data_IF_357150339354
#
_entry.id   IF_357150339354
#
_cell.length_a   1.000
_cell.length_b   1.000
_cell.length_c   1.000
_cell.angle_alpha   90.00
_cell.angle_beta   90.00
_cell.angle_gamma   90.00
#
_symmetry.space_group_name_H-M   'P 1'
#
loop_
_entity.id
_entity.type
_entity.pdbx_description
1 polymer ?
#
# COMPACT_ATOMS: atom_id res chain seq x y z
N UNK A 1 -24.59 3.13 53.50
CA UNK A 1 -24.05 3.32 53.04
C UNK A 1 -23.58 2.29 51.84
N UNK A 2 -24.13 2.59 51.08
CA UNK A 2 -24.12 2.05 49.65
C UNK A 2 -22.48 2.83 48.85
N UNK A 3 -21.75 2.16 48.86
CA UNK A 3 -20.20 2.59 47.74
C UNK A 3 -21.00 2.36 46.81
N UNK A 4 -20.57 2.86 46.11
CA UNK A 4 -20.98 2.79 44.37
C UNK A 4 -19.31 3.07 44.04
N UNK A 5 -19.28 1.48 43.33
CA UNK A 5 -18.15 1.74 42.56
C UNK A 5 -18.09 2.44 41.14
N UNK A 6 -17.60 3.44 40.87
CA UNK A 6 -17.56 4.39 40.03
C UNK A 6 -16.21 3.57 39.00
N UNK A 7 -16.42 2.80 37.69
CA UNK A 7 -15.58 2.38 36.94
C UNK A 7 -15.07 3.81 35.69
N UNK A 8 -13.91 3.82 36.00
CA UNK A 8 -13.45 5.11 35.53
C UNK A 8 -12.98 4.64 33.76
N UNK A 9 -14.08 4.44 32.46
CA UNK A 9 -13.48 4.02 31.42
C UNK A 9 -12.97 4.73 30.77
N UNK A 10 -12.12 5.99 30.82
CA UNK A 10 -11.68 7.35 30.20
C UNK A 10 -10.23 6.28 29.60
N UNK A 11 -10.57 5.70 28.07
CA UNK A 11 -9.84 5.74 27.05
C UNK A 11 -8.92 6.75 27.08
N UNK A 12 -7.70 6.72 26.30
CA UNK A 12 -6.95 7.70 25.88
C UNK A 12 -7.40 8.88 25.18
N UNK A 13 -6.20 9.62 25.81
CA UNK A 13 -7.19 11.31 24.58
C UNK A 13 -7.16 11.27 23.47
N UNK A 14 -8.42 11.62 22.97
CA UNK A 14 -8.60 11.50 21.68
C UNK A 14 -9.28 10.11 21.01
N UNK A 15 -9.73 9.62 22.06
CA UNK A 15 -9.97 7.93 21.21
C UNK A 15 -11.41 7.73 22.36
N UNK A 16 -12.50 7.70 21.18
CA UNK A 16 -13.99 7.34 21.92
C UNK A 16 -13.87 6.03 22.79
N UNK A 17 -14.88 5.48 23.40
CA UNK A 17 -15.04 4.24 23.90
C UNK A 17 -14.86 2.97 22.68
N UNK A 18 -14.90 3.34 21.85
CA UNK A 18 -15.18 2.31 20.75
C UNK A 18 -13.65 1.89 20.42
N UNK A 19 -12.66 2.93 20.71
CA UNK A 19 -11.25 2.74 19.95
C UNK A 19 -11.08 3.56 18.65
N UNK A 20 -12.31 4.72 18.30
CA UNK A 20 -11.70 5.24 17.37
C UNK A 20 -11.25 6.61 17.14
N UNK A 21 -10.06 6.94 16.44
CA UNK A 21 -9.41 8.04 16.35
C UNK A 21 -10.29 9.25 15.61
N UNK A 22 -10.25 9.95 16.21
CA UNK A 22 -10.78 11.25 15.31
C UNK A 22 -10.28 12.18 14.36
N UNK A 23 -10.33 12.55 13.41
CA UNK A 23 -9.46 13.57 12.57
C UNK A 23 -9.68 15.21 13.41
N UNK A 24 -8.15 15.77 13.36
CA UNK A 24 -8.39 16.64 14.06
C UNK A 24 -7.71 18.06 13.18
N UNK A 25 -8.09 17.58 11.71
CA UNK A 25 -7.76 18.73 10.57
C UNK A 25 -8.57 18.82 9.85
N UNK A 26 -9.34 20.24 9.29
CA UNK A 26 -10.55 20.36 8.73
C UNK A 26 -10.58 21.40 7.43
N UNK A 27 -8.75 21.86 7.03
CA UNK A 27 -8.16 23.00 5.77
C UNK A 27 -8.73 21.72 4.93
N UNK A 28 -9.71 22.12 3.87
CA UNK A 28 -9.44 21.21 2.58
C UNK A 28 -9.09 21.98 1.50
N UNK A 29 -8.07 21.82 0.24
CA UNK A 29 -8.12 22.67 -0.54
C UNK A 29 -8.28 21.95 -2.42
N UNK A 30 -8.87 22.72 -2.92
CA UNK A 30 -9.70 21.22 -3.86
C UNK A 30 -9.51 21.64 -4.91
N UNK A 31 -7.69 22.57 -5.09
CA UNK A 31 -6.86 22.71 -6.54
C UNK A 31 -5.28 22.73 -6.05
N UNK A 32 -4.61 21.81 -6.46
CA UNK A 32 -3.17 21.82 -6.73
C UNK A 32 -2.76 23.62 -6.33
N UNK A 33 -2.91 24.35 -7.78
CA UNK A 33 -2.92 25.62 -7.73
C UNK A 33 -2.64 26.37 -6.20
N UNK A 34 -3.45 25.66 -5.48
CA UNK A 34 -3.78 26.49 -4.20
C UNK A 34 -3.34 26.41 -3.25
N UNK A 35 -2.63 25.19 -3.09
CA UNK A 35 -1.71 24.72 -2.15
C UNK A 35 -0.44 25.17 -1.89
N UNK A 36 0.25 26.46 -2.87
CA UNK A 36 1.00 26.77 -2.88
C UNK A 36 2.42 25.89 -2.86
N UNK A 37 1.77 25.42 -3.56
CA UNK A 37 3.54 24.35 -4.67
C UNK A 37 4.02 25.35 -5.27
N UNK A 38 5.31 24.75 -5.68
CA UNK A 38 6.48 25.57 -6.44
C UNK A 38 5.89 24.83 -8.27
N UNK A 39 6.07 25.94 -8.59
CA UNK A 39 5.76 25.84 -10.63
C UNK A 39 6.28 25.15 -11.33
N UNK A 40 8.06 24.61 -10.59
CA UNK A 40 8.12 23.53 -11.26
C UNK A 40 7.61 22.22 -11.04
N UNK A 41 7.38 21.76 -9.71
CA UNK A 41 6.28 20.81 -9.03
C UNK A 41 5.02 20.72 -9.26
N UNK A 42 4.13 21.84 -9.70
CA UNK A 42 3.13 21.59 -10.08
C UNK A 42 2.63 21.40 -11.50
N UNK A 43 4.17 21.74 -12.41
CA UNK A 43 4.36 21.49 -14.04
C UNK A 43 5.00 19.81 -13.64
N UNK A 44 5.46 19.07 -13.07
CA UNK A 44 5.17 17.70 -12.96
C UNK A 44 3.71 17.02 -12.54
N UNK A 45 3.03 17.72 -11.26
CA UNK A 45 2.11 16.98 -10.82
C UNK A 45 1.11 16.97 -12.89
N UNK A 46 1.02 18.26 -12.79
CA UNK A 46 0.16 18.53 -14.15
C UNK A 46 0.45 17.18 -15.48
N UNK A 47 1.59 17.45 -15.37
CA UNK A 47 2.63 16.27 -16.70
C UNK A 47 2.47 14.65 -16.22
N UNK A 48 2.55 14.52 -14.97
CA UNK A 48 1.99 12.93 -14.80
C UNK A 48 0.89 12.44 -14.69
N UNK A 49 -0.31 13.72 -15.09
CA UNK A 49 -1.53 13.60 -15.66
C UNK A 49 -2.38 13.77 -14.47
N UNK A 50 -2.46 13.97 -13.18
CA UNK A 50 -2.97 15.00 -12.31
C UNK A 50 -3.76 15.81 -12.74
N UNK A 51 -5.21 16.23 -12.67
CA UNK A 51 -5.48 17.14 -13.19
C UNK A 51 -6.61 17.90 -11.60
N UNK A 52 -7.33 16.80 -10.92
CA UNK A 52 -7.53 17.37 -9.31
C UNK A 52 -7.31 16.69 -8.22
N UNK A 53 -6.93 16.88 -7.13
CA UNK A 53 -6.53 16.14 -6.17
C UNK A 53 -7.50 15.94 -5.22
N UNK A 54 -7.29 14.32 -5.32
CA UNK A 54 -8.29 13.21 -4.26
C UNK A 54 -8.15 14.03 -2.99
N UNK A 55 -9.42 13.38 -2.59
CA UNK A 55 -10.02 13.47 -0.89
C UNK A 55 -8.69 13.61 0.37
N UNK A 56 -7.71 12.43 0.15
CA UNK A 56 -6.27 12.56 1.03
C UNK A 56 -5.63 13.53 0.27
N UNK A 57 -5.79 14.24 -0.62
CA UNK A 57 -4.63 15.26 -1.29
C UNK A 57 -4.99 16.05 -0.58
N UNK A 58 -6.40 16.46 -0.86
CA UNK A 58 -6.93 17.93 -0.31
C UNK A 58 -6.93 18.37 1.20
N UNK A 59 -6.69 17.00 1.69
CA UNK A 59 -6.28 16.91 3.29
C UNK A 59 -4.88 17.31 3.73
N UNK A 60 -4.47 15.92 3.13
CA UNK A 60 -2.50 15.94 4.09
C UNK A 60 -1.56 16.61 3.37
N UNK A 61 -1.57 17.27 1.89
CA UNK A 61 -0.65 17.68 1.31
C UNK A 61 -0.18 19.11 2.24
N UNK A 62 -1.22 19.92 2.42
CA UNK A 62 -0.63 21.27 3.17
C UNK A 62 -0.32 21.02 4.63
N UNK A 63 -0.66 20.12 5.65
CA UNK A 63 -0.24 19.68 6.68
C UNK A 63 1.66 19.32 6.46
N UNK A 64 1.66 18.36 5.55
CA UNK A 64 2.66 17.68 5.51
C UNK A 64 4.06 19.14 5.17
N UNK A 65 3.41 19.89 4.23
CA UNK A 65 4.41 20.73 3.67
C UNK A 65 4.65 22.10 4.71
N UNK A 66 4.06 22.05 5.54
CA UNK A 66 3.74 23.15 6.97
C UNK A 66 4.48 22.38 8.11
N UNK A 67 5.02 20.97 7.74
CA UNK A 67 6.13 20.38 8.74
C UNK A 67 5.47 19.86 9.84
N UNK A 68 3.95 19.75 9.96
CA UNK A 68 3.28 19.14 11.29
C UNK A 68 3.56 17.26 10.86
N UNK A 69 3.89 16.07 11.79
CA UNK A 69 3.51 14.87 11.86
C UNK A 69 2.22 14.74 11.27
N UNK A 70 1.99 13.64 10.33
CA UNK A 70 0.83 13.31 10.09
C UNK A 70 0.40 12.15 9.98
N UNK A 71 -0.71 11.59 10.50
CA UNK A 71 -1.27 10.30 10.67
C UNK A 71 -2.27 10.28 9.14
N UNK A 72 -1.75 9.88 7.98
CA UNK A 72 -3.23 10.02 7.09
C UNK A 72 -3.74 8.14 7.06
N UNK A 73 -5.09 8.26 6.88
CA UNK A 73 -5.73 6.78 7.06
C UNK A 73 -6.41 7.29 4.98
N UNK A 74 -6.35 6.15 3.90
CA UNK A 74 -6.72 6.24 3.20
C UNK A 74 -6.71 5.03 2.46
N UNK A 75 -7.85 4.40 1.76
CA UNK A 75 -7.97 3.28 1.17
C UNK A 75 -6.63 3.43 -0.34
N UNK A 76 -6.69 1.91 -0.42
CA UNK A 76 -5.26 2.10 -1.38
C UNK A 76 -5.91 2.61 -3.07
N UNK A 77 -4.83 3.21 -3.56
CA UNK A 77 -5.19 3.92 -5.15
C UNK A 77 -5.70 4.89 -4.61
N UNK A 78 -5.88 5.40 -4.15
CA UNK A 78 -6.69 6.77 -3.36
C UNK A 78 -5.80 7.96 -3.30
N UNK A 79 -4.24 7.69 -4.27
CA UNK A 79 -3.53 8.80 -3.98
C UNK A 79 -2.28 8.99 -3.33
N UNK A 80 -2.37 8.02 -1.85
CA UNK A 80 -1.74 8.54 -0.89
C UNK A 80 -0.37 8.44 -1.19
N UNK A 81 0.43 7.69 -1.81
CA UNK A 81 1.80 7.75 -2.99
C UNK A 81 2.36 9.17 -3.38
N UNK A 82 1.26 9.56 -3.74
CA UNK A 82 1.40 11.29 -4.70
C UNK A 82 1.40 12.57 -3.57
N UNK A 83 0.28 12.06 -2.56
CA UNK A 83 0.25 12.77 -1.24
C UNK A 83 1.74 13.43 -0.59
N UNK A 84 2.45 11.96 -0.48
CA UNK A 84 3.64 12.45 0.42
C UNK A 84 5.11 12.56 -0.72
N UNK A 85 4.97 12.13 -2.17
CA UNK A 85 5.70 12.11 -2.83
C UNK A 85 5.74 13.83 -3.30
N UNK A 86 4.49 14.46 -3.37
CA UNK A 86 4.41 15.82 -3.59
C UNK A 86 5.15 16.64 -2.17
N UNK A 87 4.58 16.01 -1.09
CA UNK A 87 4.65 16.98 0.13
C UNK A 87 6.28 16.55 0.38
N UNK A 88 7.10 15.27 0.35
CA UNK A 88 8.77 15.90 0.13
C UNK A 88 9.39 16.59 -0.90
N UNK A 89 9.14 16.58 -2.36
CA UNK A 89 9.95 17.00 -3.43
C UNK A 89 9.53 18.64 -2.87
N UNK A 90 8.10 19.02 -2.14
CA UNK A 90 8.05 20.77 -2.41
C UNK A 90 9.06 21.27 -1.26
N UNK A 91 9.55 20.20 -0.03
CA UNK A 91 10.48 20.49 0.78
C UNK A 91 11.96 20.81 1.19
N UNK A 92 11.94 19.82 -0.44
CA UNK A 92 13.20 19.58 -0.53
C UNK A 92 14.45 20.67 -0.81
N UNK A 93 15.53 21.40 -0.69
CA UNK A 93 16.60 21.99 -0.42
C UNK A 93 17.73 21.33 -2.12
N UNK A 94 17.28 21.35 -3.09
CA UNK A 94 18.00 21.30 -4.05
C UNK A 94 19.42 21.65 -4.60
N UNK A 95 19.65 22.93 -3.46
CA UNK A 95 21.27 22.78 -3.47
C UNK A 95 22.33 21.94 -2.70
N UNK A 96 21.42 21.44 -2.08
CA UNK A 96 22.01 20.51 -0.71
C UNK A 96 22.58 19.35 -1.22
N UNK A 97 23.61 18.46 -1.89
CA UNK A 97 23.66 17.22 -2.12
C UNK A 97 23.78 16.31 -1.07
N UNK A 98 22.69 15.87 -0.62
CA UNK A 98 22.39 15.11 1.19
C UNK A 98 21.34 14.64 0.81
N UNK A 99 20.94 13.25 1.31
CA UNK A 99 19.39 12.51 1.73
C UNK A 99 19.35 13.53 2.44
N UNK A 100 18.17 13.99 2.73
CA UNK A 100 16.82 14.94 3.08
C UNK A 100 15.63 14.29 3.54
N UNK A 101 14.68 13.22 2.76
CA UNK A 101 14.09 12.56 3.18
C UNK A 101 13.94 11.23 2.86
N UNK A 102 13.60 10.37 3.83
CA UNK A 102 13.46 8.73 4.08
C UNK A 102 12.63 8.49 3.81
N UNK A 103 11.77 7.16 3.33
CA UNK A 103 10.59 6.57 2.60
C UNK A 103 10.71 4.93 3.22
N UNK A 104 10.02 4.70 4.09
CA UNK A 104 9.50 3.19 3.82
C UNK A 104 8.35 2.56 3.57
N UNK A 105 9.06 1.29 2.79
CA UNK A 105 7.67 0.70 1.84
C UNK A 105 7.73 -1.15 2.43
N UNK A 106 6.83 -1.64 2.80
CA UNK A 106 6.97 -3.65 3.16
C UNK A 106 7.71 -4.11 2.30
N UNK A 107 7.13 -3.39 0.98
CA UNK A 107 8.15 -4.19 -0.50
C UNK A 107 8.99 -4.01 -1.32
N UNK A 108 9.76 -5.00 -2.18
CA UNK A 108 10.95 -4.22 -2.95
C UNK A 108 9.87 -3.34 -4.20
N UNK A 109 8.84 -4.32 -4.89
CA UNK A 109 8.02 -3.87 -5.65
C UNK A 109 7.53 -2.16 -5.37
N UNK A 110 7.07 -1.93 -4.37
CA UNK A 110 6.37 -1.12 -3.82
C UNK A 110 7.39 -0.02 -3.78
N UNK A 111 8.83 -0.29 -3.04
CA UNK A 111 9.72 0.61 -3.25
C UNK A 111 10.26 1.46 -4.69
N UNK A 112 10.23 0.48 -5.28
CA UNK A 112 10.35 0.72 -6.58
C UNK A 112 9.70 1.61 -7.45
N UNK A 113 7.92 1.35 -7.01
CA UNK A 113 7.11 1.87 -7.59
C UNK A 113 7.18 3.66 -7.02
N UNK A 114 6.89 3.61 -5.97
CA UNK A 114 7.61 4.77 -5.21
C UNK A 114 8.34 5.80 -5.69
N UNK A 115 9.44 5.69 -5.91
CA UNK A 115 10.71 5.74 -6.65
C UNK A 115 10.21 6.59 -8.03
N UNK A 116 9.58 5.70 -8.94
CA UNK A 116 9.27 6.25 -10.30
C UNK A 116 8.06 7.32 -10.22
N UNK A 117 7.26 6.88 -9.32
CA UNK A 117 6.18 7.95 -9.19
C UNK A 117 7.13 9.55 -8.82
N UNK A 118 8.30 9.15 -7.25
CA UNK A 118 9.03 10.89 -6.82
C UNK A 118 9.84 11.12 -8.12
N UNK A 119 10.68 10.16 -8.96
CA UNK A 119 10.83 10.77 -10.58
C UNK A 119 10.30 11.28 -11.38
N UNK A 120 9.07 10.66 -11.16
CA UNK A 120 7.91 11.39 -12.60
C UNK A 120 7.30 12.82 -11.59
N UNK A 121 7.37 12.95 -10.45
CA UNK A 121 7.01 14.01 -10.35
C UNK A 121 7.88 15.37 -10.36
N UNK A 122 9.46 14.70 -9.84
CA UNK A 122 10.43 15.46 -9.79
C UNK A 122 11.29 16.26 -10.66
N UNK A 123 10.72 15.39 -11.71
CA UNK A 123 11.52 15.58 -13.17
C UNK A 123 11.93 16.83 -13.75
N UNK A 124 10.87 18.53 -13.34
CA UNK A 124 11.31 19.74 -13.99
C UNK A 124 12.18 20.50 -12.65
N UNK A 125 12.27 19.45 -11.30
CA UNK A 125 13.09 20.06 -10.26
C UNK A 125 14.94 19.36 -10.39
N UNK A 126 14.48 18.47 -11.01
CA UNK A 126 16.28 18.21 -10.39
C UNK A 126 16.14 17.23 -9.28
N UNK A 127 15.04 16.78 -8.59
CA UNK A 127 15.32 16.06 -7.81
C UNK A 127 15.96 14.35 -7.81
N UNK A 128 16.46 13.92 -7.03
CA UNK A 128 16.85 12.73 -7.09
C UNK A 128 16.72 11.69 -6.15
N UNK A 129 16.25 10.54 -6.58
CA UNK A 129 15.68 9.52 -5.55
C UNK A 129 16.12 8.20 -5.74
N UNK A 130 16.53 7.38 -5.18
CA UNK A 130 17.30 5.91 -4.97
C UNK A 130 16.09 5.17 -4.07
N UNK A 131 16.19 3.88 -4.68
CA UNK A 131 15.81 2.94 -4.40
C UNK A 131 16.62 1.66 -3.72
N UNK A 132 16.82 1.58 -2.00
CA UNK A 132 17.24 1.28 -1.40
C UNK A 132 16.61 0.02 -1.09
N UNK A 133 16.95 -1.29 -1.62
CA UNK A 133 15.82 -2.49 -1.56
C UNK A 133 16.83 -3.87 -1.44
N UNK A 134 16.82 -4.77 -0.96
CA UNK A 134 17.02 -6.42 -0.92
C UNK A 134 17.35 -6.84 -2.11
N UNK A 135 18.76 -7.69 -2.45
CA UNK A 135 18.70 -8.48 -3.55
C UNK A 135 19.49 -7.64 -4.44
N UNK A 136 19.92 -6.52 -4.43
CA UNK A 136 21.19 -5.64 -5.23
C UNK A 136 22.34 -5.95 -4.13
N UNK A 137 23.78 -5.16 -5.29
CA UNK A 137 25.09 -5.72 -4.58
C UNK A 137 25.28 -4.51 -4.11
N UNK A 138 25.61 -5.12 -2.71
CA UNK A 138 25.77 -3.85 -1.74
C UNK A 138 26.99 -2.75 -2.13
N UNK A 139 28.05 -3.65 -2.74
CA UNK A 139 29.07 -2.64 -3.08
C UNK A 139 29.17 -1.51 -4.22
N UNK A 140 28.35 -2.04 -5.09
CA UNK A 140 27.37 -0.93 -6.11
C UNK A 140 27.05 -0.47 -5.33
N UNK A 141 26.11 -0.31 -4.58
CA UNK A 141 25.32 0.83 -3.95
C UNK A 141 25.82 1.41 -3.23
N UNK A 142 26.52 1.03 -2.76
CA UNK A 142 27.89 1.78 -1.45
C UNK A 142 28.41 2.63 -2.63
N UNK A 143 28.89 2.72 -3.43
CA UNK A 143 29.55 3.17 -4.48
C UNK A 143 28.74 4.21 -5.04
N UNK A 144 26.87 4.00 -5.33
CA UNK A 144 26.44 4.89 -6.02
C UNK A 144 26.26 6.25 -5.05
N UNK A 145 25.65 6.15 -3.70
CA UNK A 145 25.77 6.29 -2.69
C UNK A 145 26.00 7.22 -1.85
N UNK A 146 27.64 7.02 -2.55
CA UNK A 146 28.54 8.17 -1.99
C UNK A 146 29.23 9.06 -3.21
N UNK A 147 28.85 8.59 -4.51
CA UNK A 147 29.17 9.21 -6.05
C UNK A 147 28.29 10.21 -5.94
N UNK A 148 26.64 9.59 -5.85
CA UNK A 148 25.77 10.65 -5.81
C UNK A 148 24.66 10.13 -5.21
N UNK A 149 24.72 11.39 -4.43
CA UNK A 149 24.51 11.31 -2.96
C UNK A 149 22.69 11.61 -3.18
N UNK A 150 21.60 10.77 -3.04
CA UNK A 150 20.37 11.45 -3.87
C UNK A 150 19.75 11.90 -2.30
N UNK A 151 18.87 13.27 -3.05
CA UNK A 151 17.93 13.71 -2.22
C UNK A 151 16.83 12.86 -1.74
N UNK A 152 16.11 11.87 -1.98
CA UNK A 152 15.80 10.98 -1.54
C UNK A 152 15.88 9.47 -1.33
N UNK A 153 15.38 8.89 -0.53
CA UNK A 153 16.09 7.65 -0.37
C UNK A 153 14.27 6.64 -0.04
N UNK A 154 14.33 6.03 -0.95
CA UNK A 154 13.16 4.95 -0.65
C UNK A 154 13.31 3.46 -1.16
N UNK A 155 13.03 2.99 0.51
CA UNK A 155 13.71 1.64 0.65
C UNK A 155 12.62 0.55 1.51
N UNK A 156 12.78 -0.84 1.73
CA UNK A 156 12.80 -1.48 2.75
C UNK A 156 13.49 -1.44 3.74
N UNK A 157 12.96 -1.66 5.00
CA UNK A 157 13.18 -1.38 6.29
C UNK A 157 14.62 -2.30 6.31
N UNK A 158 14.52 -3.50 6.26
CA UNK A 158 16.00 -4.51 6.64
C UNK A 158 17.09 -3.76 5.86
N UNK A 159 17.40 -3.73 4.99
CA UNK A 159 18.23 -2.67 3.56
C UNK A 159 18.53 -1.57 3.87
N UNK A 160 17.81 -0.47 4.45
CA UNK A 160 17.34 0.94 4.81
C UNK A 160 18.96 1.13 6.32
N UNK A 161 18.24 0.06 7.25
CA UNK A 161 18.83 0.03 8.46
C UNK A 161 20.34 -0.56 8.18
N UNK A 162 20.55 -1.91 7.44
CA UNK A 162 21.65 -2.15 7.06
C UNK A 162 22.91 -0.73 6.64
N UNK A 163 21.95 0.03 5.18
CA UNK A 163 23.13 1.05 4.91
C UNK A 163 23.17 2.29 5.65
N UNK A 164 22.41 2.49 7.02
CA UNK A 164 22.42 3.49 7.91
C UNK A 164 23.69 3.12 9.14
N UNK A 165 23.48 1.65 9.46
CA UNK A 165 24.27 0.67 9.92
C UNK A 165 25.71 0.96 9.60
N UNK A 166 26.16 0.89 8.91
CA UNK A 166 26.99 0.83 8.26
C UNK A 166 27.82 2.29 7.42
N UNK A 167 26.74 3.40 7.95
CA UNK A 167 27.49 4.99 7.58
C UNK A 167 27.78 5.26 5.91
N UNK A 168 26.86 4.24 5.13
CA UNK A 168 26.87 4.69 3.73
C UNK A 168 25.69 5.41 3.73
N UNK A 169 24.42 5.16 3.82
CA UNK A 169 23.57 6.24 4.10
C UNK A 169 23.55 6.78 5.39
N UNK A 170 23.85 8.88 5.18
CA UNK A 170 23.77 9.63 6.06
C UNK A 170 22.79 10.04 6.09
N UNK A 171 22.13 9.96 7.35
CA UNK A 171 20.97 10.25 8.01
C UNK A 171 21.26 11.96 8.90
N UNK A 172 22.49 12.69 8.55
CA UNK A 172 22.35 13.76 9.31
C UNK A 172 21.46 15.04 8.81
N UNK A 173 21.34 15.15 7.30
CA UNK A 173 20.16 15.96 6.66
C UNK A 173 18.96 15.38 6.37
N UNK A 174 18.44 14.37 7.11
CA UNK A 174 17.08 13.88 6.59
C UNK A 174 16.21 15.06 7.46
N UNK A 175 15.13 15.09 7.13
CA UNK A 175 14.38 16.34 7.74
C UNK A 175 12.94 15.60 7.64
N UNK A 176 12.66 14.51 6.78
CA UNK A 176 11.13 13.91 6.41
C UNK A 176 11.70 12.56 6.35
N UNK A 177 10.72 11.71 7.25
CA UNK A 177 10.68 9.91 7.51
C UNK A 177 8.85 10.03 7.11
N UNK A 178 8.95 8.96 6.07
CA UNK A 178 8.06 8.73 5.50
C UNK A 178 7.60 6.92 5.85
N UNK A 179 6.31 6.43 6.65
CA UNK A 179 6.09 5.07 7.02
C UNK A 179 4.91 4.67 5.85
N UNK A 180 4.94 4.34 4.30
CA UNK A 180 3.98 3.83 3.52
C UNK A 180 3.63 2.28 3.88
N UNK A 181 2.07 2.04 4.02
CA UNK A 181 1.71 0.95 4.15
C UNK A 181 2.26 0.31 5.87
N UNK A 182 1.96 1.54 6.57
CA UNK A 182 2.63 1.01 7.99
C UNK A 182 1.64 -0.21 8.67
N UNK A 183 0.62 -0.36 8.91
CA UNK A 183 -0.06 -1.73 8.93
C UNK A 183 0.48 -2.91 8.06
N UNK A 184 1.17 -2.65 6.74
CA UNK A 184 1.81 -3.84 6.50
C UNK A 184 3.02 -3.93 7.20
N UNK A 185 3.82 -3.23 7.09
CA UNK A 185 5.20 -3.22 7.71
C UNK A 185 5.39 -3.75 9.04
N UNK A 186 4.37 -3.54 9.62
CA UNK A 186 4.48 -3.88 10.97
C UNK A 186 3.53 -4.97 11.26
N UNK A 187 2.66 -5.66 10.39
CA UNK A 187 2.21 -7.35 10.44
C UNK A 187 3.48 -8.04 9.82
N UNK A 188 4.17 -7.87 9.13
CA UNK A 188 5.54 -8.38 8.89
C UNK A 188 6.58 -8.27 9.25
N UNK A 189 6.58 -8.27 11.23
CA UNK A 189 7.52 -7.88 11.86
C UNK A 189 8.52 -7.35 11.96
N UNK A 190 8.22 -5.65 10.60
CA UNK A 190 9.43 -4.59 11.14
C UNK A 190 9.12 -3.79 12.26
N UNK A 191 8.87 -3.39 13.16
CA UNK A 191 8.34 -2.97 14.14
C UNK A 191 9.66 -2.51 15.22
N UNK A 192 10.48 -2.96 15.08
CA UNK A 192 11.67 -2.76 15.72
C UNK A 192 12.79 -2.72 14.49
N UNK A 193 12.61 -3.12 13.57
CA UNK A 193 13.86 -2.37 12.31
C UNK A 193 13.32 -0.58 11.98
N UNK A 194 12.16 -0.43 12.07
CA UNK A 194 11.12 0.74 12.08
C UNK A 194 11.89 1.56 13.06
N UNK A 195 11.96 1.34 14.31
CA UNK A 195 12.44 2.45 15.62
C UNK A 195 13.82 1.70 15.50
N UNK A 196 14.31 1.08 14.97
CA UNK A 196 15.61 1.12 15.36
C UNK A 196 16.29 2.29 13.89
N UNK A 197 15.64 1.80 12.52
CA UNK A 197 16.18 3.52 11.95
C UNK A 197 15.67 4.80 12.44
N UNK A 198 14.46 4.45 12.66
CA UNK A 198 13.79 6.47 13.64
C UNK A 198 14.89 6.59 14.64
N UNK A 199 15.08 5.95 15.73
CA UNK A 199 16.77 6.65 16.20
C UNK A 199 18.20 6.51 15.57
N UNK A 200 18.19 6.46 14.88
CA UNK A 200 19.29 7.21 13.96
C UNK A 200 19.26 8.35 13.35
N UNK A 201 17.78 8.57 13.23
CA UNK A 201 17.26 9.84 12.58
C UNK A 201 17.73 11.31 13.56
N UNK A 202 17.79 12.27 12.96
CA UNK A 202 17.72 13.58 13.77
C UNK A 202 16.60 13.48 14.86
N UNK A 203 16.67 14.34 15.53
CA UNK A 203 15.53 14.51 16.49
C UNK A 203 14.30 15.42 15.95
N UNK A 204 14.59 16.54 15.12
CA UNK A 204 13.74 16.98 14.54
C UNK A 204 13.17 16.71 13.30
N UNK A 205 13.49 15.34 12.81
CA UNK A 205 12.84 15.21 11.60
C UNK A 205 11.14 14.72 11.60
N UNK A 206 10.42 15.40 10.71
CA UNK A 206 9.11 15.08 10.45
C UNK A 206 8.68 13.48 10.38
N UNK A 207 7.54 13.03 10.72
CA UNK A 207 7.63 11.71 10.97
C UNK A 207 5.61 12.04 9.67
N UNK A 208 5.58 11.11 8.68
CA UNK A 208 4.70 10.98 8.16
C UNK A 208 4.00 9.69 7.98
N UNK A 209 3.17 9.03 8.39
CA UNK A 209 2.45 7.90 8.56
C UNK A 209 1.51 7.65 7.52
N UNK A 210 1.26 6.88 6.30
CA UNK A 210 0.12 6.38 5.32
C UNK A 210 -0.34 4.94 5.90
N UNK A 211 -1.87 4.81 5.94
CA UNK A 211 -1.71 3.04 6.15
C UNK A 211 -3.37 3.25 5.53
N UNK A 212 -3.75 2.04 5.22
CA UNK A 212 -5.05 1.47 4.92
C UNK A 212 -6.03 1.80 6.17
N UNK A 213 -5.49 0.71 7.22
CA UNK A 213 -5.92 0.26 8.31
C UNK A 213 -5.48 0.99 9.17
N UNK A 214 -6.17 1.07 10.79
CA UNK A 214 -5.20 1.60 11.61
C UNK A 214 -5.00 0.90 13.03
N UNK A 215 -4.86 -0.19 12.65
CA UNK A 215 -4.83 -1.56 14.23
C UNK A 215 -4.02 -0.92 15.39
N UNK A 216 -4.27 -1.16 16.55
CA UNK A 216 -2.95 -1.00 17.68
C UNK A 216 -1.69 -0.77 17.45
N UNK A 217 -1.50 -1.63 17.04
CA UNK A 217 0.23 -1.50 16.78
C UNK A 217 0.84 -0.31 15.74
N UNK A 218 -0.16 0.03 14.82
CA UNK A 218 0.05 1.28 14.08
C UNK A 218 0.01 2.48 15.04
N UNK A 219 -1.27 1.93 16.12
CA UNK A 219 -1.35 3.27 17.09
C UNK A 219 -0.33 3.46 18.22
N UNK A 220 0.33 2.50 18.39
CA UNK A 220 1.61 2.05 19.35
C UNK A 220 2.55 3.30 18.75
N UNK A 221 3.03 2.59 17.43
CA UNK A 221 4.14 3.16 16.83
C UNK A 221 4.01 4.56 16.41
N UNK A 222 3.09 5.20 16.02
CA UNK A 222 2.45 6.57 15.97
C UNK A 222 2.84 7.36 17.42
N UNK A 223 2.53 7.07 18.84
CA UNK A 223 2.64 7.39 19.98
C UNK A 223 3.95 7.45 20.32
N UNK A 224 5.14 6.78 19.73
CA UNK A 224 6.84 6.95 20.14
C UNK A 224 7.52 8.05 19.46
N UNK A 225 6.73 8.24 18.31
CA UNK A 225 7.91 8.42 16.81
C UNK A 225 7.02 10.00 16.87
N UNK A 226 6.05 9.99 16.88
CA UNK A 226 5.18 11.68 16.50
C UNK A 226 5.13 12.66 17.96
N UNK A 227 4.93 13.69 17.35
CA UNK A 227 4.67 15.00 18.04
C UNK A 227 3.51 15.79 17.73
N UNK A 228 2.16 15.71 18.47
CA UNK A 228 1.26 16.12 18.17
C UNK A 228 0.57 15.93 16.79
N UNK A 229 0.50 14.91 16.76
CA UNK A 229 0.08 14.26 14.80
C UNK A 229 -1.13 15.00 14.17
N UNK A 230 -1.13 15.53 13.27
CA UNK A 230 -1.99 15.58 12.22
C UNK A 230 -3.47 14.42 12.15
N UNK A 231 -4.16 14.37 12.54
CA UNK A 231 -4.68 13.18 12.11
C UNK A 231 -5.97 13.28 11.13
N UNK A 232 -5.80 12.52 9.62
CA UNK A 232 -6.48 12.82 8.74
C UNK A 232 -6.87 11.40 8.67
N UNK A 233 -8.25 11.06 9.25
CA UNK A 233 -8.79 9.45 9.41
C UNK A 233 -10.33 9.46 8.42
N UNK A 234 -10.18 8.61 7.53
CA UNK A 234 -11.29 8.04 6.78
C UNK A 234 -12.16 7.27 7.70
N UNK A 235 -13.57 7.52 7.96
CA UNK A 235 -14.47 6.31 8.49
C UNK A 235 -14.69 5.56 8.44
N UNK A 236 -14.86 4.28 9.24
CA UNK A 236 -14.83 2.70 9.05
C UNK A 236 -15.84 2.64 7.83
N UNK A 237 -16.97 3.39 7.79
CA UNK A 237 -17.78 3.02 6.84
C UNK A 237 -17.57 3.00 5.57
N UNK A 238 -16.57 4.33 5.29
CA UNK A 238 -15.83 5.08 3.88
C UNK A 238 -14.93 3.87 3.54
N UNK A 239 -14.33 2.77 3.81
CA UNK A 239 -13.66 1.76 3.78
C UNK A 239 -13.89 0.99 2.53
N UNK A 240 -15.01 1.12 2.48
CA UNK A 240 -15.56 0.03 1.67
C UNK A 240 -15.02 0.95 0.40
N UNK A 241 -14.56 -0.08 -0.17
CA UNK A 241 -14.04 0.05 -1.97
C UNK A 241 -15.65 0.33 -2.66
N UNK A 242 -15.79 1.67 -2.69
CA UNK A 242 -16.98 2.47 -3.96
C UNK A 242 -16.59 2.27 -5.21
N UNK A 243 -17.23 1.11 -5.65
CA UNK A 243 -16.46 0.65 -6.98
C UNK A 243 -16.34 -0.70 -7.49
N UNK A 244 -16.34 -1.41 -6.46
CA UNK A 244 -15.77 -3.25 -6.33
C UNK A 244 -17.12 -3.85 -6.35
N UNK A 245 -17.62 -4.89 -6.85
CA UNK A 245 -18.55 -5.55 -6.99
C UNK A 245 -17.64 -6.73 -6.44
N UNK A 246 -18.60 -7.38 -5.23
CA UNK A 246 -17.90 -7.93 -4.48
C UNK A 246 -19.03 -9.32 -4.48
N UNK A 247 -18.48 -10.54 -5.16
CA UNK A 247 -18.99 -11.99 -5.07
C UNK A 247 -18.41 -13.16 -4.17
N UNK A 248 -19.07 -13.90 -3.94
CA UNK A 248 -18.52 -15.43 -3.22
C UNK A 248 -19.34 -16.64 -4.10
N UNK A 249 -18.09 -17.81 -4.01
CA UNK A 249 -19.01 -18.36 -4.67
C UNK A 249 -18.69 -19.75 -4.04
N UNK A 250 -19.63 -20.25 -3.17
CA UNK A 250 -19.66 -21.50 -2.14
C UNK A 250 -19.13 -22.78 -3.04
N UNK A 251 -18.13 -23.18 -3.10
CA UNK A 251 -17.28 -24.26 -4.03
C UNK A 251 -17.71 -25.90 -2.92
N UNK A 252 -17.71 -25.52 -1.97
CA UNK A 252 -17.62 -27.21 -0.48
C UNK A 252 -16.84 -27.33 -0.16
N UNK A 253 -16.20 -28.11 -0.88
CA UNK A 253 -14.55 -28.32 -0.61
C UNK A 253 -13.27 -27.88 -1.85
N UNK A 254 -12.28 -27.65 -0.83
CA UNK A 254 -11.18 -27.12 -1.70
C UNK A 254 -11.19 -27.98 -2.73
N UNK A 255 -10.70 -28.92 -3.31
CA UNK A 255 -10.72 -29.63 -4.69
C UNK A 255 -11.18 -29.44 -5.52
N UNK A 256 -12.51 -28.83 -5.46
CA UNK A 256 -13.75 -28.03 -6.23
C UNK A 256 -12.94 -26.99 -6.75
N UNK A 257 -12.41 -25.77 -6.33
CA UNK A 257 -11.80 -24.68 -6.86
C UNK A 257 -11.48 -24.51 -7.57
N UNK A 258 -10.85 -25.60 -8.17
CA UNK A 258 -9.73 -25.23 -9.68
C UNK A 258 -10.70 -25.57 -10.52
N UNK A 259 -11.60 -26.48 -10.80
CA UNK A 259 -12.62 -26.72 -12.20
C UNK A 259 -13.25 -25.62 -11.67
N UNK A 260 -13.64 -25.22 -10.55
CA UNK A 260 -14.69 -23.47 -10.61
C UNK A 260 -13.88 -22.52 -11.06
N UNK A 261 -12.49 -22.58 -11.16
CA UNK A 261 -11.21 -21.11 -11.52
C UNK A 261 -11.91 -21.72 -13.16
N UNK A 262 -11.55 -22.96 -13.69
CA UNK A 262 -11.26 -22.97 -14.59
C UNK A 262 -12.83 -22.38 -15.82
N UNK A 263 -13.70 -22.88 -15.36
CA UNK A 263 -15.45 -22.22 -15.71
C UNK A 263 -15.15 -21.19 -15.51
N UNK A 264 -14.63 -20.07 -14.60
CA UNK A 264 -15.16 -18.73 -14.91
C UNK A 264 -14.19 -18.10 -15.41
N UNK A 265 -13.16 -18.70 -16.20
CA UNK A 265 -12.05 -18.50 -17.02
C UNK A 265 -12.62 -18.79 -18.69
N UNK A 266 -13.50 -20.04 -18.64
CA UNK A 266 -14.13 -20.07 -19.91
C UNK A 266 -15.87 -19.35 -20.39
N UNK A 267 -15.70 -18.43 -18.73
CA UNK A 267 -17.59 -18.32 -19.24
C UNK A 267 -16.87 -16.71 -19.07
N UNK A 268 -16.23 -16.03 -18.88
CA UNK A 268 -15.97 -14.51 -18.62
C UNK A 268 -14.73 -14.08 -19.68
N UNK A 269 -14.73 -13.11 -20.63
CA UNK A 269 -14.11 -12.62 -21.35
C UNK A 269 -12.92 -11.51 -20.32
N UNK A 270 -11.95 -12.06 -19.54
CA UNK A 270 -10.90 -11.13 -18.44
C UNK A 270 -10.03 -10.56 -19.75
N UNK A 271 -9.93 -9.06 -18.95
CA UNK A 271 -9.18 -8.43 -19.46
C UNK A 271 -7.29 -8.76 -18.48
N UNK A 272 -7.32 -8.64 -17.49
CA UNK A 272 -6.53 -8.93 -16.59
C UNK A 272 -7.01 -9.60 -15.25
N UNK A 273 -6.14 -10.29 -14.69
CA UNK A 273 -6.84 -11.03 -12.92
C UNK A 273 -5.69 -11.10 -12.58
N UNK A 274 -5.98 -10.95 -11.16
CA UNK A 274 -4.65 -11.58 -10.17
C UNK A 274 -5.91 -12.67 -9.45
N UNK A 275 -5.27 -14.07 -8.66
CA UNK A 275 -5.25 -14.90 -8.33
C UNK A 275 -4.34 -14.72 -6.81
N UNK A 276 -5.29 -15.01 -5.75
CA UNK A 276 -4.83 -14.44 -4.78
C UNK A 276 -4.94 -15.99 -3.78
N UNK A 277 -3.47 -16.37 -3.56
CA UNK A 277 -3.29 -18.14 -2.49
C UNK A 277 -2.65 -16.97 -1.49
N UNK A 278 -2.66 -17.94 -0.03
CA UNK A 278 -2.06 -18.12 1.01
C UNK A 278 -0.67 -19.06 1.36
N UNK A 279 -0.64 -19.58 0.26
CA UNK A 279 0.54 -20.28 0.41
C UNK A 279 1.75 -20.45 -0.61
N UNK A 280 2.79 -20.14 -1.24
CA UNK A 280 3.70 -20.05 -2.08
C UNK A 280 3.58 -21.81 -2.44
N UNK A 281 4.00 -22.90 -2.18
CA UNK A 281 3.22 -23.74 -2.76
C UNK A 281 2.06 -24.27 -3.42
N UNK A 282 1.11 -23.47 -3.25
CA UNK A 282 0.16 -23.46 -3.47
C UNK A 282 0.31 -22.49 -5.13
N UNK A 283 0.35 -21.61 -4.62
CA UNK A 283 0.83 -20.71 -6.09
C UNK A 283 1.53 -21.59 -6.80
N UNK A 284 2.47 -21.83 -6.61
CA UNK A 284 3.38 -23.15 -7.55
C UNK A 284 2.12 -24.15 -8.34
N UNK A 285 2.13 -24.78 -7.50
CA UNK A 285 0.94 -25.93 -7.94
C UNK A 285 -0.34 -25.68 -8.95
N UNK A 286 -0.97 -24.06 -8.38
CA UNK A 286 -2.03 -23.64 -9.10
C UNK A 286 -1.66 -23.44 -10.53
N UNK A 287 -0.26 -22.71 -10.46
CA UNK A 287 0.07 -22.49 -11.37
C UNK A 287 0.63 -23.54 -12.93
N UNK A 288 1.30 -24.55 -12.40
CA UNK A 288 1.51 -25.80 -13.35
C UNK A 288 0.05 -25.85 -13.25
N UNK A 289 -0.79 -26.35 -12.88
CA UNK A 289 -2.27 -26.77 -13.39
C UNK A 289 -3.04 -26.06 -13.88
N UNK A 290 -2.86 -24.87 -14.24
CA UNK A 290 -3.43 -23.53 -15.23
C UNK A 290 -2.74 -23.98 -16.48
N UNK A 291 -1.21 -23.91 -16.34
CA UNK A 291 -0.93 -24.04 -17.57
C UNK A 291 -0.75 -25.49 -18.34
N UNK A 292 -0.80 -26.64 -17.44
CA UNK A 292 -1.64 -27.59 -18.28
C UNK A 292 -2.68 -27.85 -19.36
N UNK A 293 -3.39 -26.47 -18.74
CA UNK A 293 -5.01 -26.56 -19.00
C UNK A 293 -4.95 -25.59 -20.31
N UNK A 294 -3.47 -25.39 -20.88
CA UNK A 294 -3.02 -23.83 -21.89
C UNK A 294 -3.57 -22.76 -21.41
N UNK A 295 -4.14 -22.24 -20.07
CA UNK A 295 -3.80 -21.10 -19.78
C UNK A 295 -2.44 -20.36 -19.80
N UNK A 296 -3.01 -18.95 -20.40
CA UNK A 296 -1.32 -18.35 -20.06
C UNK A 296 -1.12 -17.69 -18.83
N UNK A 297 -0.76 -18.29 -17.94
CA UNK A 297 -0.32 -17.47 -15.84
C UNK A 297 0.77 -17.06 -16.01
N UNK A 298 0.79 -16.14 -14.93
CA UNK A 298 2.30 -15.73 -14.06
C UNK A 298 2.29 -16.14 -12.87
N UNK A 299 2.82 -16.64 -12.14
CA UNK A 299 3.14 -16.27 -11.01
C UNK A 299 4.21 -15.61 -10.20
N UNK A 300 3.94 -15.19 -9.20
CA UNK A 300 4.47 -14.36 -8.48
C UNK A 300 4.70 -14.21 -6.91
N UNK A 301 5.88 -15.09 -6.14
CA UNK A 301 6.08 -14.78 -4.91
C UNK A 301 7.42 -14.44 -3.91
N UNK A 302 7.58 -14.78 -3.19
CA UNK A 302 8.79 -14.04 -2.45
C UNK A 302 10.10 -15.08 -2.34
N UNK A 303 9.91 -16.33 -2.74
CA UNK A 303 11.46 -17.30 -2.71
C UNK A 303 11.82 -16.83 -4.04
N UNK A 304 11.29 -16.35 -5.04
CA UNK A 304 11.70 -15.88 -6.42
C UNK A 304 13.08 -15.03 -6.57
N UNK A 305 13.82 -14.64 -7.54
CA UNK A 305 14.70 -13.77 -7.53
C UNK A 305 14.55 -12.32 -7.43
N UNK A 306 15.24 -11.09 -7.61
CA UNK A 306 14.67 -10.10 -7.64
C UNK A 306 14.52 -9.79 -9.26
N UNK A 307 15.16 -10.25 -10.14
CA UNK A 307 15.48 -10.54 -11.28
C UNK A 307 14.22 -10.83 -12.07
N UNK A 308 13.86 -11.83 -11.48
CA UNK A 308 12.51 -13.01 -12.45
C UNK A 308 11.31 -12.32 -11.89
N UNK A 309 11.11 -11.61 -10.71
CA UNK A 309 10.09 -11.19 -10.33
C UNK A 309 9.80 -9.74 -10.92
N UNK A 310 10.60 -9.03 -11.51
CA UNK A 310 10.95 -7.79 -12.21
C UNK A 310 10.24 -8.28 -13.66
N UNK A 311 10.79 -9.33 -14.24
CA UNK A 311 10.58 -9.36 -15.68
C UNK A 311 8.76 -10.05 -15.82
N UNK A 312 8.16 -10.64 -15.01
CA UNK A 312 7.42 -10.99 -14.83
C UNK A 312 6.43 -10.20 -14.20
N UNK A 313 6.85 -8.94 -14.04
CA UNK A 313 5.66 -8.05 -13.34
C UNK A 313 6.08 -6.74 -14.81
N UNK A 314 6.90 -7.10 -15.43
CA UNK A 314 7.00 -6.07 -16.65
C UNK A 314 5.63 -6.69 -17.76
N UNK A 315 6.16 -8.30 -17.80
CA UNK A 315 4.76 -9.18 -18.90
C UNK A 315 3.91 -9.09 -18.40
N UNK A 316 3.64 -8.63 -17.11
CA UNK A 316 1.98 -8.21 -16.56
C UNK A 316 1.21 -7.11 -16.92
N UNK A 317 2.54 -6.50 -16.72
CA UNK A 317 2.22 -4.75 -17.22
C UNK A 317 1.80 -4.43 -18.38
N UNK A 318 2.77 -4.88 -19.25
CA UNK A 318 2.48 -5.04 -20.88
C UNK A 318 0.72 -5.62 -21.47
N UNK A 319 0.59 -6.34 -20.50
CA UNK A 319 -0.74 -7.36 -21.07
C UNK A 319 -0.32 -8.32 -21.48
N UNK A 320 1.24 -8.96 -21.71
CA UNK A 320 1.70 -9.94 -22.46
C UNK A 320 1.21 -11.47 -22.03
N UNK A 321 1.25 -11.29 -20.01
CA UNK A 321 0.30 -12.58 -19.34
C UNK A 321 -1.09 -11.37 -18.75
N UNK A 322 -1.80 -12.21 -18.71
CA UNK A 322 -3.29 -11.67 -18.79
C UNK A 322 -3.81 -12.27 -17.08
N UNK A 323 -3.08 -13.23 -16.81
CA UNK A 323 -3.24 -13.84 -15.17
C UNK A 323 -1.96 -13.97 -13.83
N UNK A 324 -2.57 -13.11 -13.03
CA UNK A 324 -1.21 -13.36 -12.32
C UNK A 324 -1.82 -14.08 -10.90
N UNK A 325 -1.10 -15.38 -10.59
CA UNK A 325 -0.83 -15.80 -9.70
C UNK A 325 -0.28 -15.67 -8.47
N UNK A 326 -0.57 -15.29 -7.09
CA UNK A 326 0.31 -14.61 -6.52
C UNK A 326 -0.23 -14.78 -4.37
N UNK A 327 0.83 -14.67 -4.10
CA UNK A 327 0.96 -14.82 -2.36
C UNK A 327 0.63 -13.16 -2.09
N UNK A 328 0.13 -12.70 -0.53
CA UNK A 328 -0.40 -12.06 0.18
C UNK A 328 1.18 -10.73 -0.23
N UNK A 329 2.20 -11.28 -0.39
CA UNK A 329 3.44 -10.77 -0.69
C UNK A 329 2.65 -9.14 -1.51
N UNK A 330 2.25 -9.59 -2.97
CA UNK A 330 1.77 -8.40 -3.76
C UNK A 330 0.45 -8.15 -3.42
N UNK A 331 -0.57 -8.13 -2.31
CA UNK A 331 -1.72 -8.10 -1.97
C UNK A 331 -1.69 -6.37 -2.28
N UNK A 332 -0.52 -5.80 -1.58
CA UNK A 332 0.07 -4.47 -1.38
C UNK A 332 1.26 -3.74 -2.38
N UNK A 333 0.78 -2.32 -2.59
CA UNK A 333 1.94 -1.73 -3.39
C UNK A 333 2.36 -1.64 -4.66
N UNK A 334 1.38 -3.14 -5.62
CA UNK A 334 1.99 -3.39 -7.10
C UNK A 334 0.58 -2.17 -7.94
N UNK A 335 0.69 -1.78 -8.54
CA UNK A 335 0.20 -1.11 -9.77
C UNK A 335 -0.15 -1.85 -10.65
N UNK A 336 -1.03 -1.75 -10.58
CA UNK A 336 -1.77 -2.88 -11.90
C UNK A 336 -2.82 -2.13 -12.48
N UNK A 337 -3.19 -1.43 -13.23
CA UNK A 337 -4.39 -0.05 -13.58
C UNK A 337 -5.21 -0.63 -14.30
N UNK A 338 -4.61 -1.74 -14.76
CA UNK A 338 -5.81 -2.67 -15.87
C UNK A 338 -6.50 -3.80 -15.53
N UNK A 339 -6.40 -4.20 -14.13
CA UNK A 339 -7.01 -5.52 -13.68
C UNK A 339 -8.51 -5.06 -13.57
N UNK A 340 -9.08 -5.59 -13.36
CA UNK A 340 -10.66 -5.66 -14.05
C UNK A 340 -11.19 -7.01 -12.73
N UNK A 341 -10.55 -7.92 -12.74
CA UNK A 341 -10.86 -9.25 -12.36
C UNK A 341 -9.79 -9.68 -10.62
N UNK A 342 -10.42 -9.74 -9.12
CA UNK A 342 -9.73 -10.21 -8.72
C UNK A 342 -10.20 -11.10 -7.49
N UNK A 343 -9.63 -12.70 -7.83
CA UNK A 343 -10.03 -13.99 -7.55
C UNK A 343 -9.51 -14.20 -6.35
N UNK A 344 -10.11 -14.34 -5.17
CA UNK A 344 -9.48 -15.21 -3.90
C UNK A 344 -9.84 -16.64 -4.18
N UNK A 345 -8.84 -17.02 -4.23
CA UNK A 345 -8.82 -18.61 -4.73
C UNK A 345 -8.86 -19.17 -3.13
N UNK A 346 -7.83 -18.66 -2.06
CA UNK A 346 -8.15 -18.69 -0.59
C UNK A 346 -8.56 -17.52 -0.08
N UNK A 347 -9.28 -17.45 0.97
CA UNK A 347 -9.70 -16.19 1.72
C UNK A 347 -8.57 -15.62 2.46
N UNK A 348 -8.16 -14.58 2.44
CA UNK A 348 -7.07 -13.87 3.45
C UNK A 348 -7.11 -14.49 4.67
N UNK A 349 -5.89 -15.30 5.26
CA UNK A 349 -5.69 -15.43 6.86
C UNK A 349 -5.77 -14.13 8.04
N UNK A 350 -5.58 -12.86 7.78
CA UNK A 350 -5.89 -11.40 8.18
C UNK A 350 -6.84 -11.09 7.18
N UNK A 351 -8.36 -10.54 8.19
CA UNK A 351 -8.69 -9.58 7.51
C UNK A 351 -9.08 -8.13 7.11
N UNK A 352 -7.75 -7.44 7.79
CA UNK A 352 -6.92 -6.81 6.93
C UNK A 352 -6.72 -6.84 5.40
N UNK A 353 -5.83 -8.09 5.22
CA UNK A 353 -5.24 -8.24 3.88
C UNK A 353 -6.77 -8.31 3.01
N UNK A 354 -7.45 -8.36 3.10
CA UNK A 354 -8.88 -8.49 1.92
C UNK A 354 -8.87 -7.23 1.09
N UNK A 355 -9.24 -6.03 2.01
CA UNK A 355 -9.18 -4.46 0.89
C UNK A 355 -7.45 -4.34 -0.02
N UNK A 356 -6.73 -4.99 0.59
CA UNK A 356 -5.84 -4.79 -0.16
C UNK A 356 -5.59 -5.63 -1.28
N UNK A 357 -5.87 -7.07 -1.00
CA UNK A 357 -6.00 -7.52 -2.49
C UNK A 357 -7.40 -6.85 -3.43
N UNK A 358 -8.32 -6.75 -3.04
CA UNK A 358 -9.72 -6.55 -3.57
C UNK A 358 -9.36 -5.14 -4.28
N UNK A 359 -9.02 -4.21 -3.54
CA UNK A 359 -8.28 -3.28 -4.29
C UNK A 359 -6.96 -2.34 -5.18
N UNK A 360 -6.59 -3.52 -5.47
CA UNK A 360 -6.17 -4.15 -6.83
C UNK A 360 -7.22 -3.81 -7.75
N UNK A 361 -8.35 -4.38 -8.26
CA UNK A 361 -9.05 -3.63 -8.82
C UNK A 361 -10.16 -2.36 -8.25
N UNK A 362 -10.54 -1.51 -9.92
CA UNK A 362 -11.17 -0.22 -9.62
C UNK A 362 -10.30 0.83 -8.75
N UNK A 363 -9.33 0.71 -9.30
CA UNK A 363 -8.44 2.23 -8.66
C UNK A 363 -9.19 3.62 -9.89
N UNK A 364 -8.73 4.45 -9.26
CA UNK A 364 -9.16 5.74 -10.26
C UNK A 364 -10.65 6.03 -10.69
N UNK A 365 -11.57 5.52 -10.12
CA UNK A 365 -13.16 5.43 -10.15
C UNK A 365 -13.78 4.34 -11.33
N UNK A 366 -12.50 3.45 -11.43
CA UNK A 366 -12.72 2.13 -12.50
C UNK A 366 -14.07 1.37 -11.76
N UNK A 367 -14.80 0.86 -12.09
CA UNK A 367 -15.44 -0.29 -11.74
C UNK A 367 -14.46 -1.43 -11.62
N UNK A 368 -14.41 -2.48 -10.73
CA UNK A 368 -13.99 -3.72 -10.13
C UNK A 368 -15.29 -5.09 -9.77
N UNK A 369 -14.41 -5.98 -10.06
CA UNK A 369 -15.15 -7.51 -9.50
C UNK A 369 -13.99 -7.98 -9.09
N UNK A 370 -14.42 -8.37 -7.30
CA UNK A 370 -13.78 -9.66 -6.49
C UNK A 370 -14.79 -10.65 -6.63
N UNK A 371 -14.24 -11.53 -6.79
CA UNK A 371 -14.68 -13.10 -6.52
C UNK A 371 -13.98 -14.00 -5.73
N UNK A 372 -15.02 -14.56 -4.39
CA UNK A 372 -14.40 -15.14 -3.62
C UNK A 372 -14.61 -16.87 -3.59
N UNK A 373 -13.64 -18.14 -3.39
CA UNK A 373 -13.82 -18.83 -3.37
C UNK A 373 -14.03 -19.17 -2.04
N UNK A 374 -15.24 -20.01 -1.49
CA UNK A 374 -15.73 -20.14 -0.36
C UNK A 374 -15.64 -21.73 -0.08
N UNK A 375 -15.33 -22.26 0.94
CA UNK A 375 -15.53 -23.67 1.31
C UNK A 375 -16.16 -23.69 2.72
N UNK A 376 -16.90 -24.73 2.74
CA UNK A 376 -17.28 -24.95 4.60
C UNK A 376 -17.12 -24.06 5.42
N UNK A 377 -15.58 -24.32 5.29
CA UNK A 377 -14.89 -24.04 6.63
C UNK A 377 -14.44 -21.97 6.54
N UNK A 378 -14.50 -22.04 5.71
CA UNK A 378 -14.01 -20.31 4.99
C UNK A 378 -15.71 -19.30 5.63
N UNK A 379 -16.64 -20.30 5.53
CA UNK A 379 -17.97 -19.44 6.04
C UNK A 379 -17.85 -18.54 7.43
N UNK A 380 -17.37 -18.87 8.46
CA UNK A 380 -16.90 -18.13 8.94
C UNK A 380 -16.17 -16.73 8.90
N UNK A 381 -14.94 -16.89 8.18
CA UNK A 381 -13.71 -15.61 7.93
C UNK A 381 -14.49 -15.00 6.99
N UNK A 382 -15.52 -15.21 6.24
CA UNK A 382 -16.18 -14.47 5.24
C UNK A 382 -17.06 -13.47 5.79
N UNK A 383 -17.95 -13.97 6.85
CA UNK A 383 -18.97 -13.04 7.72
C UNK A 383 -18.00 -12.00 8.88
N UNK A 384 -17.09 -13.06 8.70
CA UNK A 384 -16.00 -11.95 9.83
C UNK A 384 -15.66 -10.73 9.49
N UNK A 385 -15.36 -10.55 7.79
CA UNK A 385 -14.82 -9.79 6.90
C UNK A 385 -16.17 -8.48 6.51
N UNK A 386 -17.11 -9.18 6.37
CA UNK A 386 -18.37 -8.66 5.84
C UNK A 386 -18.76 -8.05 7.23
N UNK A 387 -18.46 -8.29 8.43
CA UNK A 387 -18.88 -7.49 9.67
C UNK A 387 -17.70 -6.69 9.92
N UNK A 388 -16.64 -7.11 9.73
CA UNK A 388 -15.38 -5.77 10.15
C UNK A 388 -15.33 -4.64 8.64
N UNK A 389 -15.86 -4.76 7.83
CA UNK A 389 -15.74 -3.41 7.12
C UNK A 389 -17.13 -3.22 6.30
N UNK A 390 -18.06 -3.44 7.26
CA UNK A 390 -19.16 -3.35 7.25
C UNK A 390 -20.22 -3.40 5.59
N UNK A 391 -19.90 -4.38 5.23
CA UNK A 391 -19.99 -4.78 3.37
C UNK A 391 -20.73 -5.91 3.30
N UNK A 392 -21.03 -6.18 2.04
CA UNK A 392 -21.97 -7.15 1.97
C UNK A 392 -21.43 -7.58 0.59
N UNK A 393 -20.93 -9.35 0.79
CA UNK A 393 -20.45 -10.21 -0.39
C UNK A 393 -21.66 -10.84 -0.59
N UNK A 394 -22.00 -10.62 -2.24
CA UNK A 394 -23.27 -11.32 -2.75
C UNK A 394 -22.75 -12.66 -3.13
N UNK A 395 -23.92 -13.71 -2.84
CA UNK A 395 -23.55 -15.40 -3.64
C UNK A 395 -23.43 -14.36 -5.45
N UNK A 396 -22.25 -14.99 -6.04
CA UNK A 396 -22.37 -14.87 -7.81
C UNK A 396 -23.91 -15.35 -8.57
N UNK A 397 -24.42 -14.40 -9.33
CA UNK A 397 -25.32 -14.34 -10.08
C UNK A 397 -24.98 -15.80 -11.25
N UNK A 398 -25.46 -16.45 -11.51
CA UNK A 398 -25.18 -16.59 -13.03
C UNK A 398 -24.77 -16.48 -14.08
N UNK A 399 -25.46 -14.94 -14.46
CA UNK A 399 -25.45 -14.33 -15.14
C UNK A 399 -23.78 -13.06 -15.40
N UNK A 400 -22.83 -13.34 -14.40
CA UNK A 400 -21.27 -12.65 -14.27
C UNK A 400 -20.49 -12.25 -15.41
N UNK A 401 -20.81 -12.19 -16.51
CA UNK A 401 -21.10 -11.91 -17.85
C UNK A 401 -20.72 -10.45 -18.33
N UNK A 402 -21.89 -9.56 -17.51
CA UNK A 402 -22.90 -9.04 -17.63
C UNK A 402 -22.44 -7.77 -16.67
N UNK A 403 -21.63 -8.62 -15.69
CA UNK A 403 -21.38 -7.95 -14.60
C UNK A 403 -19.80 -7.30 -14.71
N UNK A 404 -18.58 -8.24 -15.38
CA UNK A 404 -17.17 -7.29 -15.77
C UNK A 404 -17.30 -6.93 -17.09
#
# INVERSE_FOLDING_TARGET
MSAEYEHSENGPDGMEPDGVIEGNWSEVVDNFDEMNLHEKLLRGIYAYGFEKPSAIQQRAIRPCIQGSDVIAQAQSGTGKTATFAISILQKLDLSLKATQALVLAPTRELAQQIRKVVDALGDYLGATCYACIGGTNVRQESQKLTEDVPHIVVGTPGRVFDMLNRSILRSKSIRMFVLDEADEMLSRGFKDQIYDIFQKLPASTQVVLLSATMPTDVLEVTKKFMRDPIRILVKKEELTLEGIRQFYINVEKEDWKLETLCDLYETLTITQAVIFLNTRRKVDWLTEKMSSRDFTVSALHGDMEQKDREVIMKEFRSGSSRVLITTDILARGIDVQQVSLVINYDLPTNRENYIHRIGRGGRFGRKGVAINMVTEDDKRTLRDIESFYNTTIEEMPNNVADLI
#
